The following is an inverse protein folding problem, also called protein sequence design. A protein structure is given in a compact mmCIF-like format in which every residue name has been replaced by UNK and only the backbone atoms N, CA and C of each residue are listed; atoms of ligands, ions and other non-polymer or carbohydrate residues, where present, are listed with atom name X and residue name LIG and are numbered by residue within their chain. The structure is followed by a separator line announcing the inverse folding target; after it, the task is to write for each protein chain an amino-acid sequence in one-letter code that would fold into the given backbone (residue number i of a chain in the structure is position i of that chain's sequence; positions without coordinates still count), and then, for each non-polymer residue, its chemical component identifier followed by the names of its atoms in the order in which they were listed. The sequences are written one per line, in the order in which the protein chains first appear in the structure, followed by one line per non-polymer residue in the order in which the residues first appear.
data_IF_840846141040
#
_entry.id   IF_840846141040
#
_cell.length_a   1.000
_cell.length_b   1.000
_cell.length_c   1.000
_cell.angle_alpha   90.00
_cell.angle_beta   90.00
_cell.angle_gamma   90.00
#
_symmetry.space_group_name_H-M   'P 1'
#
loop_
_entity.id
_entity.type
_entity.pdbx_description
1 polymer ?
#
# COMPACT_ATOMS: atom_id res chain seq x y z
N UNK A 1 17.42 -65.93 -29.11
CA UNK A 1 18.17 -66.78 -29.77
C UNK A 1 19.92 -66.08 -29.90
N UNK A 2 21.01 -66.29 -29.62
CA UNK A 2 21.16 -67.20 -28.78
C UNK A 2 22.90 -67.22 -28.94
N UNK A 3 23.59 -66.96 -27.61
CA UNK A 3 24.90 -67.30 -27.67
C UNK A 3 26.21 -66.58 -28.48
N UNK A 4 27.53 -66.36 -27.64
CA UNK A 4 28.68 -66.27 -27.67
C UNK A 4 29.42 -65.99 -28.32
N UNK A 5 30.79 -65.99 -28.23
CA UNK A 5 32.12 -65.80 -26.81
C UNK A 5 33.27 -64.91 -26.97
N UNK A 6 33.47 -64.23 -25.85
CA UNK A 6 34.36 -64.58 -24.40
C UNK A 6 35.93 -64.60 -25.33
N UNK A 7 36.66 -63.76 -24.75
CA UNK A 7 38.09 -63.67 -24.45
C UNK A 7 38.91 -62.55 -23.74
N UNK A 8 39.07 -61.59 -22.41
CA UNK A 8 40.29 -63.04 -22.08
C UNK A 8 41.65 -62.21 -22.15
N UNK A 9 42.53 -61.71 -21.53
CA UNK A 9 43.97 -61.98 -21.00
C UNK A 9 44.69 -60.62 -20.86
N UNK A 10 44.14 -59.89 -19.94
CA UNK A 10 45.79 -60.29 -19.08
C UNK A 10 47.09 -59.36 -19.46
N UNK A 11 48.04 -58.80 -19.17
CA UNK A 11 49.24 -58.70 -18.15
C UNK A 11 50.13 -57.97 -17.48
N UNK A 12 50.22 -57.05 -16.33
CA UNK A 12 51.44 -56.58 -15.72
C UNK A 12 52.34 -55.45 -16.33
N UNK A 13 53.05 -55.36 -15.46
CA UNK A 13 54.37 -54.17 -14.92
C UNK A 13 54.33 -52.52 -15.52
N UNK A 14 55.09 -52.04 -14.19
CA UNK A 14 55.50 -52.08 -13.06
C UNK A 14 56.45 -50.92 -12.63
N UNK A 15 56.39 -50.20 -11.67
CA UNK A 15 57.75 -49.47 -10.61
C UNK A 15 57.67 -48.26 -11.79
N UNK A 16 57.73 -47.07 -10.97
CA UNK A 16 58.88 -46.69 -9.46
C UNK A 16 58.44 -45.64 -9.36
N UNK A 17 58.54 -45.63 -7.99
CA UNK A 17 58.99 -44.50 -6.79
C UNK A 17 59.93 -43.29 -7.67
N UNK A 18 59.81 -42.44 -6.83
CA UNK A 18 61.07 -41.34 -6.92
C UNK A 18 60.16 -40.08 -5.45
N UNK A 19 60.65 -40.34 -4.70
CA UNK A 19 60.36 -39.22 -3.72
C UNK A 19 61.39 -37.87 -4.11
N UNK A 20 61.38 -36.48 -4.72
CA UNK A 20 61.94 -35.52 -4.11
C UNK A 20 60.84 -34.74 -3.40
N UNK A 21 61.71 -34.68 -2.01
CA UNK A 21 61.09 -33.38 -0.84
C UNK A 21 61.45 -32.03 -1.31
N UNK A 22 60.75 -31.05 -0.87
CA UNK A 22 60.99 -29.59 -0.22
C UNK A 22 60.28 -28.97 -1.14
N UNK A 23 60.19 -27.37 -0.99
CA UNK A 23 59.71 -27.10 0.06
C UNK A 23 58.28 -26.51 1.11
N UNK A 24 58.45 -26.65 2.56
CA UNK A 24 57.40 -26.01 3.29
C UNK A 24 56.91 -24.38 2.60
N UNK A 25 55.73 -24.45 1.68
CA UNK A 25 55.46 -23.13 1.42
C UNK A 25 53.89 -22.68 2.46
N UNK A 26 54.52 -21.21 3.60
CA UNK A 26 53.53 -21.30 4.56
C UNK A 26 52.40 -20.57 3.85
N UNK A 27 51.27 -21.01 3.76
CA UNK A 27 49.81 -20.63 3.82
C UNK A 27 49.70 -19.61 4.14
N UNK A 28 49.29 -18.40 3.94
CA UNK A 28 49.10 -17.66 4.81
C UNK A 28 47.46 -17.66 5.48
N UNK A 29 47.56 -17.85 6.86
CA UNK A 29 46.29 -18.01 7.75
C UNK A 29 44.90 -17.23 6.99
N UNK A 30 44.32 -17.40 6.30
CA UNK A 30 42.97 -16.53 6.10
C UNK A 30 42.25 -16.36 7.32
N UNK A 31 41.86 -15.34 8.07
CA UNK A 31 40.72 -15.22 9.18
C UNK A 31 39.43 -16.03 8.59
N UNK A 32 39.36 -16.77 9.45
CA UNK A 32 38.10 -17.84 8.98
C UNK A 32 36.84 -16.35 9.44
N UNK A 33 36.07 -15.79 8.41
CA UNK A 33 34.73 -15.35 8.42
C UNK A 33 34.22 -15.87 8.43
N UNK A 34 33.48 -16.44 9.24
CA UNK A 34 32.49 -17.00 9.83
C UNK A 34 31.25 -16.72 9.37
N UNK A 35 30.84 -16.87 8.22
CA UNK A 35 29.35 -16.36 7.67
C UNK A 35 28.50 -16.58 8.24
N UNK A 36 28.40 -16.23 9.64
CA UNK A 36 27.48 -16.29 10.40
C UNK A 36 26.46 -14.76 10.06
N UNK A 37 24.94 -15.18 9.54
CA UNK A 37 23.70 -14.52 9.86
C UNK A 37 22.84 -14.72 8.36
N UNK A 38 22.18 -15.74 8.02
CA UNK A 38 21.11 -15.75 7.07
C UNK A 38 19.78 -16.43 7.77
N UNK A 39 20.01 -17.51 8.96
CA UNK A 39 19.08 -18.30 9.06
C UNK A 39 18.13 -17.47 10.34
N UNK A 40 18.46 -16.45 10.79
CA UNK A 40 17.43 -15.77 12.08
C UNK A 40 16.68 -14.91 11.24
N UNK A 41 17.04 -14.19 10.13
CA UNK A 41 16.82 -13.13 9.75
C UNK A 41 15.40 -13.76 8.75
N UNK A 42 15.68 -14.95 8.17
CA UNK A 42 14.35 -15.81 7.44
C UNK A 42 13.46 -16.08 8.17
N UNK A 43 13.54 -16.52 9.29
CA UNK A 43 12.82 -16.70 10.41
C UNK A 43 11.32 -15.99 10.76
N UNK A 44 12.64 -14.65 11.50
CA UNK A 44 11.85 -13.70 11.75
C UNK A 44 10.82 -12.86 10.46
N UNK A 45 11.17 -12.86 9.17
CA UNK A 45 10.69 -11.98 8.53
C UNK A 45 9.45 -13.25 8.15
N UNK A 46 9.62 -14.44 8.05
CA UNK A 46 8.38 -15.50 8.16
C UNK A 46 7.55 -15.40 8.77
N UNK A 47 7.83 -15.17 10.17
CA UNK A 47 6.85 -14.81 11.45
C UNK A 47 6.06 -13.69 11.27
N UNK A 48 6.86 -12.65 10.84
CA UNK A 48 6.57 -11.03 10.48
C UNK A 48 5.53 -10.61 9.79
N UNK A 49 5.58 -12.07 8.58
CA UNK A 49 4.32 -12.30 7.63
C UNK A 49 3.43 -12.56 7.99
N UNK A 50 3.44 -13.68 8.69
CA UNK A 50 2.31 -14.66 9.46
C UNK A 50 1.76 -13.72 9.98
N UNK A 51 1.97 -12.96 10.99
CA UNK A 51 1.73 -12.01 11.98
C UNK A 51 0.88 -11.03 11.43
N UNK A 52 1.86 -10.30 10.56
CA UNK A 52 1.34 -8.71 10.31
C UNK A 52 0.78 -8.75 8.57
N UNK A 53 0.54 -9.94 7.94
CA UNK A 53 -0.17 -9.85 6.66
C UNK A 53 -1.21 -10.72 6.56
N UNK A 54 -1.40 -10.95 7.86
CA UNK A 54 -2.91 -11.71 8.04
C UNK A 54 -4.47 -10.82 7.22
N UNK A 55 -5.17 -11.55 6.58
CA UNK A 55 -6.77 -10.73 6.20
C UNK A 55 -6.96 -10.19 7.69
N UNK A 56 -7.23 -10.86 9.08
CA UNK A 56 -7.09 -10.35 10.61
C UNK A 56 -5.86 -10.72 11.19
N UNK A 57 -5.09 -9.38 11.32
CA UNK A 57 -3.95 -9.26 11.67
C UNK A 57 -3.78 -8.57 13.32
N UNK A 58 -4.08 -8.86 14.18
CA UNK A 58 -3.93 -8.38 15.41
C UNK A 58 -2.69 -7.46 15.42
N UNK A 59 -1.73 -7.68 15.20
CA UNK A 59 -0.63 -6.99 15.49
C UNK A 59 -0.16 -6.00 14.49
N UNK A 60 -1.19 -5.88 12.96
CA UNK A 60 -1.50 -4.59 12.09
C UNK A 60 -2.39 -3.74 12.83
N UNK A 61 -3.50 -4.53 13.55
CA UNK A 61 -4.46 -3.56 14.56
C UNK A 61 -3.30 -2.95 16.11
N UNK A 62 -2.63 -3.77 16.58
CA UNK A 62 -1.93 -3.17 17.40
C UNK A 62 -0.74 -2.25 16.91
N UNK A 63 -0.21 -2.07 15.90
CA UNK A 63 0.62 -1.31 14.97
C UNK A 63 -0.08 -0.01 15.02
N UNK A 64 -1.33 0.13 14.27
CA UNK A 64 -2.39 1.05 13.91
C UNK A 64 -2.63 1.92 15.47
N UNK A 65 -3.05 1.04 16.61
CA UNK A 65 -3.20 1.81 17.72
C UNK A 65 -2.47 2.39 18.72
N UNK A 66 -1.15 2.23 18.38
CA UNK A 66 -0.10 2.42 19.35
C UNK A 66 1.18 3.10 18.44
N UNK A 67 1.48 3.06 17.34
CA UNK A 67 2.64 3.61 16.58
C UNK A 67 1.95 4.61 15.65
N UNK A 68 0.79 4.66 15.24
CA UNK A 68 -0.17 5.82 14.18
C UNK A 68 -0.68 6.41 14.64
N UNK A 69 -1.10 6.63 16.31
CA UNK A 69 -1.75 7.65 17.11
C UNK A 69 -1.69 8.72 17.73
N UNK A 70 -0.22 9.13 17.29
CA UNK A 70 0.21 10.66 18.07
C UNK A 70 1.20 10.83 17.21
N UNK A 71 1.27 12.59 16.80
CA UNK A 71 2.27 13.23 15.71
C UNK A 71 3.45 13.00 15.27
N UNK A 72 3.99 12.00 15.92
CA UNK A 72 5.31 11.33 15.14
C UNK A 72 5.04 10.23 13.70
N UNK A 73 4.07 10.68 12.99
CA UNK A 73 3.44 9.68 12.58
C UNK A 73 3.93 9.34 11.46
N UNK A 74 4.51 10.32 10.47
CA UNK A 74 4.99 10.10 9.01
C UNK A 74 5.64 9.17 8.59
N UNK A 75 6.74 8.76 9.88
CA UNK A 75 7.81 8.04 9.69
C UNK A 75 6.93 6.36 9.39
N UNK A 76 6.55 6.48 10.76
CA UNK A 76 5.71 4.59 11.03
C UNK A 76 4.19 4.50 9.58
N UNK A 77 3.85 5.54 9.17
CA UNK A 77 2.79 5.68 8.20
C UNK A 77 3.89 5.15 6.78
N UNK A 78 5.20 5.74 6.86
CA UNK A 78 6.04 4.98 5.41
C UNK A 78 6.63 4.08 5.77
N UNK A 79 7.57 3.51 6.61
CA UNK A 79 7.65 2.34 7.09
C UNK A 79 6.94 0.90 6.72
N UNK A 80 5.33 1.17 7.37
CA UNK A 80 4.01 0.45 7.27
C UNK A 80 4.12 0.27 5.13
N UNK A 81 4.07 1.69 4.89
CA UNK A 81 3.43 1.34 3.59
C UNK A 81 4.83 0.73 2.46
N UNK A 82 5.93 1.06 2.90
CA UNK A 82 6.90 0.80 1.90
C UNK A 82 7.01 -0.99 2.32
N UNK A 83 6.80 -1.45 3.42
CA UNK A 83 6.52 -3.28 3.94
C UNK A 83 5.61 -3.22 2.78
N UNK A 84 4.42 -3.15 3.33
CA UNK A 84 3.43 -3.93 2.17
C UNK A 84 3.55 -3.46 0.65
N UNK A 85 3.53 -2.60 0.49
CA UNK A 85 4.18 -2.14 -1.41
C UNK A 85 5.19 -3.26 -1.36
N UNK A 86 6.61 -3.22 -0.94
CA UNK A 86 7.27 -5.03 -1.24
C UNK A 86 7.14 -5.83 -1.26
N UNK A 87 5.66 -6.58 -0.71
CA UNK A 87 5.01 -7.61 -0.91
C UNK A 87 3.80 -7.39 -1.66
N UNK A 88 3.73 -6.21 -2.26
CA UNK A 88 2.59 -6.21 -3.25
C UNK A 88 1.03 -6.20 -2.69
N UNK A 89 1.01 -5.68 -1.50
CA UNK A 89 -0.22 -5.78 -0.40
C UNK A 89 -0.39 -4.41 0.04
N UNK A 90 -0.01 -3.73 -0.83
CA UNK A 90 -0.77 -2.42 -0.76
C UNK A 90 -2.53 -2.08 -0.59
N UNK A 91 -2.88 -2.38 -1.56
CA UNK A 91 -3.91 -2.50 -1.78
C UNK A 91 -4.85 -2.95 -0.36
N UNK A 92 -4.79 -4.39 -0.03
CA UNK A 92 -5.06 -4.72 0.99
C UNK A 92 -4.64 -4.04 2.15
N UNK A 93 -3.44 -3.21 2.38
CA UNK A 93 -3.76 -2.44 3.86
C UNK A 93 -4.54 -1.71 3.65
N UNK A 94 -5.06 -0.45 2.58
CA UNK A 94 -6.15 0.50 2.58
C UNK A 94 -7.37 0.29 2.99
N UNK A 95 -7.69 -1.14 2.17
CA UNK A 95 -8.89 -1.69 2.63
C UNK A 95 -9.22 -2.17 3.79
N UNK A 96 -7.64 -2.72 4.46
CA UNK A 96 -7.63 -2.90 6.37
C UNK A 96 -7.79 -2.21 6.84
N UNK A 97 -7.26 -0.81 6.89
CA UNK A 97 -7.28 0.51 7.49
C UNK A 97 -8.73 0.67 7.56
N UNK A 98 -9.29 1.09 6.26
CA UNK A 98 -10.62 1.55 5.59
C UNK A 98 -11.71 0.96 6.36
N UNK A 99 -11.53 -0.44 6.35
CA UNK A 99 -12.08 -1.17 7.34
C UNK A 99 -12.42 -1.20 9.10
N UNK A 100 -11.03 -0.97 9.33
CA UNK A 100 -11.07 -0.44 10.66
C UNK A 100 -11.53 0.86 11.27
N UNK A 101 -11.60 1.89 10.66
CA UNK A 101 -12.22 2.86 10.44
C UNK A 101 -14.02 3.13 10.19
N UNK A 102 -14.39 2.44 9.50
CA UNK A 102 -16.01 1.56 9.17
C UNK A 102 -16.53 1.16 10.54
N UNK A 103 -15.48 0.21 11.11
CA UNK A 103 -15.72 -0.53 12.44
C UNK A 103 -16.20 0.00 13.45
N UNK A 104 -15.20 1.59 13.48
CA UNK A 104 -15.01 2.65 14.85
C UNK A 104 -15.58 3.75 15.10
N UNK A 105 -16.36 3.82 13.79
CA UNK A 105 -16.64 5.08 13.61
C UNK A 105 -18.18 5.22 13.64
N UNK A 106 -18.67 5.65 14.68
CA UNK A 106 -20.41 5.29 14.98
C UNK A 106 -21.02 5.47 13.62
N UNK A 107 -22.42 4.78 13.71
CA UNK A 107 -23.21 4.79 12.50
C UNK A 107 -23.69 6.02 12.00
N UNK A 108 -24.13 7.52 12.71
CA UNK A 108 -24.18 8.59 12.57
C UNK A 108 -23.34 9.17 12.03
N UNK A 109 -21.74 8.80 12.13
CA UNK A 109 -20.83 9.96 11.67
C UNK A 109 -20.42 9.68 10.51
N UNK A 110 -19.95 10.68 9.56
CA UNK A 110 -19.91 10.49 8.52
C UNK A 110 -18.50 10.02 7.87
N UNK A 111 -18.46 8.77 7.34
CA UNK A 111 -16.89 8.32 7.16
C UNK A 111 -16.32 8.80 6.34
N UNK A 112 -14.86 8.95 6.53
CA UNK A 112 -13.55 9.33 5.95
C UNK A 112 -13.57 10.71 5.81
N UNK A 113 -14.09 10.98 6.69
CA UNK A 113 -14.30 12.86 6.58
C UNK A 113 -12.87 13.67 7.28
N UNK A 114 -12.41 12.60 8.68
CA UNK A 114 -11.43 13.30 9.36
C UNK A 114 -10.17 13.24 8.96
N UNK A 115 -9.62 13.12 10.03
CA UNK A 115 -7.87 13.65 9.97
C UNK A 115 -7.42 12.02 10.81
N UNK A 116 -7.54 11.12 9.91
CA UNK A 116 -7.92 9.37 10.33
C UNK A 116 -6.68 8.92 10.01
N UNK A 117 -6.22 8.32 10.67
CA UNK A 117 -4.89 7.28 10.50
C UNK A 117 -5.35 6.65 8.84
N UNK A 118 -6.13 5.95 8.64
CA UNK A 118 -6.38 5.68 7.06
C UNK A 118 -6.38 6.85 6.32
N UNK A 119 -7.14 8.04 6.66
CA UNK A 119 -7.04 9.18 5.46
C UNK A 119 -5.60 9.26 5.57
N UNK A 120 -4.79 9.38 6.38
CA UNK A 120 -3.44 9.96 6.47
C UNK A 120 -2.54 8.87 5.38
N UNK A 121 -2.56 7.98 5.56
CA UNK A 121 -2.20 6.82 4.54
C UNK A 121 -2.78 7.04 3.42
N UNK A 122 -3.84 7.53 3.33
CA UNK A 122 -4.47 7.10 1.44
C UNK A 122 -4.30 8.72 1.17
N UNK A 123 -3.89 9.22 1.48
CA UNK A 123 -3.38 10.76 1.23
C UNK A 123 -2.05 10.61 0.53
N UNK A 124 -0.69 10.14 1.66
CA UNK A 124 -0.13 9.01 1.10
C UNK A 124 0.30 8.25 0.06
N UNK A 125 -0.56 7.33 0.03
CA UNK A 125 -1.20 6.53 -1.18
C UNK A 125 -1.11 6.95 -2.37
N UNK A 126 -1.92 8.10 -2.47
CA UNK A 126 -2.56 8.55 -3.71
C UNK A 126 -1.61 9.89 -4.19
N UNK A 127 -0.59 10.19 -3.18
CA UNK A 127 0.33 11.33 -3.56
C UNK A 127 1.75 10.33 -4.32
N UNK A 128 1.88 9.37 -3.88
CA UNK A 128 3.05 8.50 -4.06
C UNK A 128 2.66 7.63 -5.56
N UNK A 129 1.32 6.93 -5.52
CA UNK A 129 1.42 6.03 -6.55
C UNK A 129 -0.01 6.38 -7.49
N UNK A 130 -0.56 7.89 -7.15
CA UNK A 130 -1.84 8.71 -8.21
C UNK A 130 -1.66 9.78 -8.58
N UNK A 131 -0.58 10.14 -8.76
CA UNK A 131 -0.61 11.77 -8.76
C UNK A 131 -0.42 11.91 -10.16
N UNK A 132 0.07 11.05 -11.17
CA UNK A 132 0.52 11.07 -12.44
C UNK A 132 -1.56 11.58 -13.40
N UNK A 133 -2.21 10.96 -12.93
CA UNK A 133 -3.49 11.42 -13.21
C UNK A 133 -3.95 12.85 -13.50
N UNK A 134 -3.77 12.70 -12.13
CA UNK A 134 -4.62 14.31 -11.27
C UNK A 134 -3.74 15.48 -11.93
N UNK A 135 -1.86 15.45 -12.06
CA UNK A 135 -1.59 16.31 -12.81
C UNK A 135 -2.25 16.32 -14.32
N UNK A 136 -2.12 15.40 -15.36
CA UNK A 136 -2.27 15.45 -16.61
C UNK A 136 -4.00 16.25 -16.71
N UNK A 137 -4.81 15.97 -15.49
CA UNK A 137 -5.93 16.16 -15.64
C UNK A 137 -6.52 18.12 -15.09
N UNK A 138 -5.10 18.12 -14.45
CA UNK A 138 -5.68 19.73 -13.46
C UNK A 138 -4.53 20.78 -13.93
N UNK A 139 -3.43 20.41 -13.69
CA UNK A 139 -1.97 21.11 -13.28
C UNK A 139 -1.83 22.08 -14.93
N UNK A 140 -2.48 21.97 -16.04
CA UNK A 140 -2.46 23.03 -17.29
C UNK A 140 -3.42 23.87 -16.49
N UNK A 141 -4.78 23.32 -16.60
CA UNK A 141 -5.27 24.21 -16.14
C UNK A 141 -5.63 25.22 -15.03
N UNK A 142 -5.15 24.95 -13.70
CA UNK A 142 -5.03 25.06 -12.43
C UNK A 142 -3.68 26.52 -12.78
N UNK A 143 -2.71 26.25 -13.73
CA UNK A 143 -1.55 27.36 -14.03
C UNK A 143 -2.27 28.15 -14.64
N UNK A 144 -2.66 28.43 -15.40
CA UNK A 144 -3.95 29.30 -16.39
C UNK A 144 -4.73 30.31 -15.45
N UNK A 145 -5.28 29.27 -14.36
CA UNK A 145 -6.08 30.20 -13.38
C UNK A 145 -5.62 30.60 -12.63
N UNK A 146 -4.15 30.45 -11.86
CA UNK A 146 -4.00 31.18 -11.30
C UNK A 146 -3.05 32.17 -11.80
N UNK A 147 -2.44 32.22 -13.14
CA UNK A 147 -2.05 33.17 -14.16
C UNK A 147 -3.18 34.37 -14.09
N UNK A 148 -3.83 34.14 -14.21
CA UNK A 148 -5.59 34.93 -14.79
C UNK A 148 -5.89 35.22 -12.88
N UNK A 149 -5.14 35.14 -12.05
CA UNK A 149 -6.04 35.44 -10.55
C UNK A 149 -7.56 35.12 -10.51
N UNK A 150 -7.89 33.71 -11.04
CA UNK A 150 -9.03 33.59 -10.89
C UNK A 150 -9.86 33.64 -9.64
N UNK A 151 -9.03 33.12 -8.72
CA UNK A 151 -10.02 33.03 -7.40
C UNK A 151 -9.79 34.60 -6.71
N UNK A 152 -9.41 35.44 -6.45
CA UNK A 152 -9.35 36.83 -6.41
C UNK A 152 -10.59 37.56 -7.05
N UNK A 153 -11.23 37.19 -8.08
CA UNK A 153 -12.01 37.72 -9.06
C UNK A 153 -13.52 37.21 -7.93
N UNK A 154 -14.05 38.15 -7.01
CA UNK A 154 -15.14 37.88 -6.68
C UNK A 154 -16.44 38.07 -7.18
N UNK A 155 -16.26 38.17 -9.08
CA UNK A 155 -17.50 38.55 -9.30
C UNK A 155 -17.93 37.46 -10.82
N UNK A 156 -16.39 36.24 -10.45
CA UNK A 156 -16.60 35.39 -11.77
C UNK A 156 -17.98 34.71 -12.21
N UNK A 157 -18.20 35.27 -13.15
CA UNK A 157 -20.02 34.57 -13.62
C UNK A 157 -20.05 33.09 -13.47
N UNK A 158 -21.12 32.54 -13.72
CA UNK A 158 -21.83 31.06 -13.89
C UNK A 158 -21.44 30.48 -15.22
N UNK A 159 -20.88 31.57 -16.03
CA UNK A 159 -20.82 31.25 -17.65
C UNK A 159 -18.93 31.00 -17.48
N UNK A 160 -18.71 31.49 -16.75
CA UNK A 160 -16.99 31.49 -16.58
C UNK A 160 -16.66 29.71 -15.79
N UNK A 161 -17.44 29.48 -14.78
CA UNK A 161 -17.01 28.61 -14.38
C UNK A 161 -17.67 27.49 -14.94
N UNK A 162 -19.26 26.96 -15.67
CA UNK A 162 -19.57 26.32 -16.52
C UNK A 162 -18.65 25.95 -17.41
N UNK A 163 -17.73 27.25 -17.85
CA UNK A 163 -16.73 26.73 -19.15
C UNK A 163 -15.62 26.12 -18.50
N UNK A 164 -15.19 26.64 -16.96
CA UNK A 164 -14.22 25.76 -16.76
C UNK A 164 -14.06 24.91 -16.06
N UNK A 165 -15.05 24.47 -15.79
CA UNK A 165 -15.78 22.74 -15.56
C UNK A 165 -15.74 22.40 -16.95
N UNK A 166 -16.43 22.08 -18.21
CA UNK A 166 -16.59 21.82 -19.39
C UNK A 166 -14.69 21.56 -19.84
N UNK A 167 -14.08 22.37 -19.61
CA UNK A 167 -12.77 21.85 -20.02
C UNK A 167 -12.32 21.06 -18.94
N UNK A 168 -12.37 20.96 -17.83
CA UNK A 168 -11.70 20.04 -16.93
C UNK A 168 -12.56 18.49 -17.27
N UNK A 169 -13.87 18.79 -17.58
CA UNK A 169 -14.48 16.99 -17.56
C UNK A 169 -13.69 17.08 -19.25
N UNK A 170 -13.66 17.60 -20.26
CA UNK A 170 -12.61 17.11 -21.27
C UNK A 170 -11.91 16.36 -21.41
N UNK A 171 -10.91 17.08 -20.41
CA UNK A 171 -9.30 16.66 -19.79
C UNK A 171 -9.54 15.35 -19.16
N UNK A 172 -10.49 14.89 -18.13
CA UNK A 172 -11.05 13.91 -17.60
C UNK A 172 -11.36 12.51 -18.30
N UNK A 173 -12.03 12.73 -19.53
CA UNK A 173 -12.76 12.36 -20.23
C UNK A 173 -11.56 11.72 -21.52
N UNK A 174 -10.63 12.43 -21.77
CA UNK A 174 -9.15 12.54 -22.79
C UNK A 174 -8.52 11.39 -22.13
N UNK A 175 -8.46 11.71 -20.27
CA UNK A 175 -6.94 10.98 -19.42
C UNK A 175 -8.00 9.49 -18.77
N UNK A 176 -9.19 9.49 -19.09
CA UNK A 176 -9.89 8.50 -18.10
C UNK A 176 -9.33 7.09 -18.25
N UNK A 177 -8.82 6.74 -19.28
CA UNK A 177 -7.73 5.21 -19.73
C UNK A 177 -6.38 4.97 -18.94
N UNK A 178 -5.86 6.25 -17.94
CA UNK A 178 -4.95 6.00 -17.62
C UNK A 178 -5.52 6.35 -15.50
N UNK A 179 -6.67 6.05 -15.72
CA UNK A 179 -7.02 6.05 -13.96
C UNK A 179 -6.27 5.02 -13.65
N UNK A 180 -5.51 4.55 -12.64
CA UNK A 180 -4.96 4.09 -11.62
C UNK A 180 -6.13 3.26 -11.24
N UNK A 181 -5.64 1.69 -12.02
CA UNK A 181 -6.31 0.60 -11.53
C UNK A 181 -6.41 0.20 -10.31
N UNK A 182 -5.36 0.18 -10.13
CA UNK A 182 -5.12 -0.23 -8.49
C UNK A 182 -5.87 0.72 -7.41
N UNK A 183 -6.33 2.16 -7.47
CA UNK A 183 -7.17 2.76 -7.10
C UNK A 183 -8.20 2.43 -7.10
N UNK A 184 -8.79 2.04 -7.86
CA UNK A 184 -9.81 1.75 -8.73
C UNK A 184 -11.04 0.43 -7.50
N UNK A 185 -9.72 -0.56 -7.59
CA UNK A 185 -9.48 -1.50 -6.46
C UNK A 185 -9.51 -1.35 -5.38
N UNK A 186 -8.87 -0.64 -5.04
CA UNK A 186 -8.94 -0.29 -3.80
C UNK A 186 -10.42 0.08 -2.88
N UNK A 187 -10.81 1.53 -3.65
CA UNK A 187 -12.56 1.71 -3.57
C UNK A 187 -13.40 0.87 -3.49
N UNK A 188 -13.15 -0.19 -4.67
CA UNK A 188 -14.01 -0.96 -4.58
C UNK A 188 -14.08 -1.72 -3.49
N UNK A 189 -13.49 -2.50 -3.06
CA UNK A 189 -13.13 -3.09 -1.88
C UNK A 189 -13.93 -2.36 -0.22
N UNK A 190 -12.82 -1.02 0.04
CA UNK A 190 -13.88 -0.12 0.63
C UNK A 190 -15.70 -0.19 0.69
N UNK A 191 -15.95 0.28 -0.81
CA UNK A 191 -17.59 0.09 -1.20
C UNK A 191 -17.94 -1.17 -0.44
N UNK A 192 -17.24 -2.07 -0.89
CA UNK A 192 -17.96 -3.52 -0.14
C UNK A 192 -18.15 -4.05 0.90
N UNK A 193 -16.81 -3.22 1.98
CA UNK A 193 -16.58 -3.31 3.37
C UNK A 193 -18.14 -2.05 3.63
N UNK A 194 -18.31 -0.85 3.76
CA UNK A 194 -19.72 -0.06 3.66
C UNK A 194 -20.45 -0.17 3.46
N UNK A 195 -20.96 -1.07 1.76
CA UNK A 195 -21.65 -1.17 1.56
C UNK A 195 -22.66 -2.46 2.57
N UNK A 196 -22.10 -3.58 3.42
CA UNK A 196 -22.19 -4.46 3.82
C UNK A 196 -22.07 -4.45 5.54
N UNK A 197 -21.38 -3.35 6.46
CA UNK A 197 -21.96 -2.80 7.36
C UNK A 197 -22.59 -1.76 7.36
N UNK A 198 -23.26 -1.08 6.77
CA UNK A 198 -23.89 -0.02 6.84
C UNK A 198 -25.06 0.44 5.46
N UNK A 199 -25.56 0.83 4.29
CA UNK A 199 -26.15 0.47 3.29
C UNK A 199 -25.50 1.28 2.22
N UNK A 200 -26.22 0.76 0.90
CA UNK A 200 -25.51 1.78 -0.59
C UNK A 200 -25.49 3.24 -0.44
N UNK A 201 -26.42 4.15 0.17
CA UNK A 201 -26.37 5.71 0.30
C UNK A 201 -24.92 5.35 0.79
N UNK A 202 -24.61 5.16 2.30
CA UNK A 202 -23.25 5.73 2.83
C UNK A 202 -21.83 5.00 2.08
N UNK A 203 -22.18 4.04 1.27
CA UNK A 203 -21.05 3.13 0.35
C UNK A 203 -21.08 4.66 -0.58
N UNK A 204 -21.95 4.65 -1.30
CA UNK A 204 -21.37 5.83 -2.49
C UNK A 204 -21.40 7.16 -2.05
N UNK A 205 -21.27 7.42 -0.92
CA UNK A 205 -21.20 8.95 -0.43
C UNK A 205 -19.92 8.56 0.17
N UNK A 206 -19.22 7.53 0.59
CA UNK A 206 -17.72 6.96 1.25
C UNK A 206 -17.10 7.12 -0.48
N UNK A 207 -17.72 6.59 -1.64
CA UNK A 207 -17.12 6.67 -2.74
C UNK A 207 -16.76 7.80 -3.51
N UNK A 208 -17.86 9.00 -2.78
CA UNK A 208 -17.26 10.23 -3.01
C UNK A 208 -16.69 11.02 -2.88
N UNK A 209 -17.01 10.67 -1.10
CA UNK A 209 -15.86 11.46 -0.29
C UNK A 209 -14.32 10.89 -0.97
N UNK A 210 -13.85 9.20 -1.16
CA UNK A 210 -12.56 8.95 -1.43
C UNK A 210 -12.16 9.41 -2.68
N UNK A 211 -12.49 9.49 -3.76
CA UNK A 211 -12.52 9.40 -4.68
C UNK A 211 -12.44 10.39 -5.69
N UNK A 212 -13.63 11.43 -5.36
CA UNK A 212 -14.00 12.72 -6.12
C UNK A 212 -13.52 13.81 -5.19
N UNK A 213 -13.63 13.95 -3.61
CA UNK A 213 -13.49 14.89 -2.73
C UNK A 213 -11.89 14.67 -2.67
N UNK A 214 -11.64 13.52 -2.28
CA UNK A 214 -9.99 13.34 -1.52
C UNK A 214 -9.13 13.04 -2.65
N UNK A 215 -9.11 12.59 -3.79
CA UNK A 215 -8.63 12.59 -5.03
C UNK A 215 -8.69 13.62 -6.16
N UNK A 216 -10.17 13.08 -6.71
CA UNK A 216 -9.66 14.06 -8.12
C UNK A 216 -10.01 15.93 -8.22
N UNK A 217 -10.45 16.09 -7.20
CA UNK A 217 -10.89 17.59 -6.82
C UNK A 217 -10.35 18.11 -5.65
N UNK A 218 -9.16 17.27 -5.36
CA UNK A 218 -7.88 17.81 -4.46
C UNK A 218 -7.33 19.16 -4.77
N UNK A 219 -6.67 18.77 -6.35
CA UNK A 219 -6.16 20.77 -6.89
C UNK A 219 -6.83 21.78 -6.61
N UNK A 220 -7.83 21.69 -6.98
CA UNK A 220 -9.01 22.67 -6.61
C UNK A 220 -9.27 23.26 -5.12
N UNK A 221 -8.71 22.33 -4.50
CA UNK A 221 -8.79 22.77 -2.79
C UNK A 221 -8.65 24.24 -2.30
N UNK A 222 -7.53 25.13 -3.27
CA UNK A 222 -6.80 25.96 -3.32
C UNK A 222 -7.97 27.18 -3.75
N UNK A 223 -8.98 26.97 -4.33
CA UNK A 223 -9.82 27.54 -5.46
C UNK A 223 -11.44 27.53 -4.62
N UNK A 224 -11.66 27.41 -3.35
CA UNK A 224 -12.82 27.38 -2.95
C UNK A 224 -14.23 27.71 -3.39
N UNK A 225 -14.57 28.64 -4.66
CA UNK A 225 -15.41 28.65 -4.93
C UNK A 225 -15.89 27.90 -6.07
N UNK A 226 -14.73 27.09 -6.96
CA UNK A 226 -14.85 26.42 -8.12
C UNK A 226 -14.70 25.58 -7.38
N UNK A 227 -14.35 24.51 -6.14
CA UNK A 227 -14.05 23.48 -6.27
C UNK A 227 -15.59 23.21 -5.20
N UNK A 228 -16.15 24.08 -4.26
CA UNK A 228 -17.35 24.41 -4.60
C UNK A 228 -18.49 24.04 -5.51
N UNK A 229 -18.57 24.34 -6.76
CA UNK A 229 -19.24 24.62 -7.75
C UNK A 229 -19.32 23.22 -8.52
N UNK A 230 -18.50 22.51 -8.94
CA UNK A 230 -17.73 21.38 -9.26
C UNK A 230 -18.12 20.32 -8.52
N UNK A 231 -18.03 20.21 -7.06
CA UNK A 231 -18.68 19.43 -5.64
C UNK A 231 -20.32 19.60 -6.22
N UNK A 232 -20.65 20.88 -5.87
CA UNK A 232 -22.04 20.52 -6.57
C UNK A 232 -22.82 20.08 -7.26
N UNK A 233 -22.13 19.89 -8.57
CA UNK A 233 -22.33 19.12 -9.57
C UNK A 233 -22.46 17.92 -9.45
N UNK A 234 -21.49 17.27 -9.40
CA UNK A 234 -20.74 15.89 -8.99
C UNK A 234 -21.54 15.09 -7.84
N UNK A 235 -21.77 15.87 -6.56
CA UNK A 235 -21.95 15.18 -5.63
C UNK A 235 -23.22 14.73 -5.70
N UNK A 236 -24.79 15.25 -6.51
CA UNK A 236 -25.50 14.85 -6.31
C UNK A 236 -25.94 13.50 -7.76
N UNK A 237 -25.16 13.04 -8.75
CA UNK A 237 -24.86 12.08 -9.55
C UNK A 237 -24.19 11.55 -9.15
N UNK A 238 -23.06 11.31 -8.04
CA UNK A 238 -22.68 10.05 -7.89
C UNK A 238 -23.42 9.21 -6.51
N UNK A 239 -24.18 10.40 -5.53
CA UNK A 239 -24.96 9.78 -4.61
C UNK A 239 -26.31 9.95 -4.89
N UNK A 240 -26.89 9.47 -6.32
CA UNK A 240 -28.03 9.35 -7.13
C UNK A 240 -29.40 10.33 -6.23
N UNK A 241 -28.72 11.88 -5.95
CA UNK A 241 -29.93 12.46 -5.37
C UNK A 241 -30.81 13.20 -7.01
N UNK A 242 -31.56 13.34 -6.77
CA UNK A 242 -32.25 13.83 -8.28
C UNK A 242 -31.89 15.59 -8.52
N UNK A 243 -31.54 15.74 -9.29
CA UNK A 243 -30.81 17.52 -9.82
C UNK A 243 -31.93 17.63 -10.79
N UNK A 244 -32.08 18.98 -10.22
CA UNK A 244 -33.73 19.91 -10.79
C UNK A 244 -33.62 20.71 -12.06
N UNK A 245 -32.33 20.50 -12.03
CA UNK A 245 -32.23 21.37 -13.51
C UNK A 245 -31.31 19.94 -14.84
N UNK A 246 -31.82 20.24 -15.56
CA UNK A 246 -32.18 19.26 -16.77
C UNK A 246 -31.57 20.22 -17.83
N UNK A 247 -30.03 20.55 -18.24
CA UNK A 247 -29.85 20.96 -19.47
C UNK A 247 -28.77 20.26 -20.27
N UNK A 248 -28.47 20.15 -21.56
CA UNK A 248 -27.51 19.26 -22.74
C UNK A 248 -26.20 19.13 -21.92
N UNK A 249 -25.46 20.36 -21.28
CA UNK A 249 -24.62 20.54 -20.58
C UNK A 249 -24.02 19.45 -19.31
N UNK A 250 -25.17 19.30 -18.46
CA UNK A 250 -25.46 18.54 -17.25
C UNK A 250 -25.46 17.10 -17.75
N UNK A 251 -26.09 16.88 -18.55
CA UNK A 251 -26.17 15.47 -19.05
C UNK A 251 -24.90 15.00 -19.43
N UNK A 252 -23.98 15.68 -20.37
CA UNK A 252 -22.57 15.20 -20.54
C UNK A 252 -22.16 15.24 -19.24
N UNK A 253 -22.23 15.58 -18.18
CA UNK A 253 -21.63 15.63 -16.81
C UNK A 253 -21.79 14.75 -16.17
N UNK A 254 -22.76 14.44 -16.06
CA UNK A 254 -23.68 13.09 -15.81
C UNK A 254 -23.25 11.67 -16.51
N UNK A 255 -23.11 11.75 -17.91
CA UNK A 255 -22.81 10.44 -18.14
C UNK A 255 -21.37 10.20 -17.91
N UNK A 256 -20.59 11.01 -18.14
CA UNK A 256 -18.97 11.12 -17.87
C UNK A 256 -18.92 10.39 -16.32
N UNK A 257 -19.30 11.14 -15.37
CA UNK A 257 -19.87 11.03 -13.72
C UNK A 257 -20.04 8.96 -13.66
N UNK A 258 -21.07 9.16 -14.38
CA UNK A 258 -21.60 7.81 -14.41
C UNK A 258 -20.83 6.19 -14.61
N UNK A 259 -19.98 6.73 -15.92
CA UNK A 259 -19.06 5.87 -16.28
C UNK A 259 -17.71 5.50 -15.64
N UNK A 260 -17.31 6.65 -15.23
CA UNK A 260 -16.19 7.18 -13.70
C UNK A 260 -16.47 6.23 -13.17
N UNK A 261 -18.24 6.64 -12.47
CA UNK A 261 -18.21 5.73 -11.13
C UNK A 261 -18.85 4.25 -11.10
N UNK A 262 -19.19 3.59 -12.67
CA UNK A 262 -19.21 2.53 -12.80
C UNK A 262 -17.95 1.78 -12.52
N UNK A 263 -16.91 2.34 -13.27
CA UNK A 263 -15.20 1.71 -13.43
C UNK A 263 -15.42 2.03 -11.82
N UNK A 264 -15.26 2.73 -11.10
CA UNK A 264 -14.80 2.10 -9.45
C UNK A 264 -15.86 1.11 -9.00
N UNK A 265 -17.03 0.83 -9.47
CA UNK A 265 -17.91 0.13 -9.02
C UNK A 265 -17.78 -1.29 -8.96
N UNK A 266 -17.41 -1.46 -10.01
CA UNK A 266 -16.79 -3.23 -11.06
C UNK A 266 -15.24 -2.88 -11.44
N UNK A 267 -14.75 -2.80 -10.77
CA UNK A 267 -12.78 -2.23 -11.82
C UNK A 267 -12.52 -3.66 -12.25
N UNK A 268 -11.73 -3.97 -12.92
CA UNK A 268 -10.88 -5.25 -13.60
C UNK A 268 -9.92 -5.10 -12.84
N UNK A 269 -9.97 -6.58 -12.08
CA UNK A 269 -8.24 -7.01 -11.70
C UNK A 269 -7.28 -6.16 -12.48
N UNK A 270 -6.17 -5.45 -11.06
CA UNK A 270 -5.54 -5.10 -11.54
C UNK A 270 -4.48 -6.17 -11.87
N UNK A 271 -3.15 -5.89 -12.95
CA UNK A 271 -2.68 -6.68 -13.38
C UNK A 271 -1.14 -6.86 -12.14
N UNK A 272 -1.04 -7.39 -11.39
CA UNK A 272 0.92 -7.65 -11.01
C UNK A 272 1.52 -7.32 -11.69
N UNK A 273 2.06 -5.81 -11.66
CA UNK A 273 3.17 -5.40 -12.13
C UNK A 273 4.39 -5.02 -10.81
N UNK A 274 5.52 -5.39 -10.82
CA UNK A 274 6.66 -4.71 -10.03
C UNK A 274 7.50 -6.35 -9.38
N UNK A 275 8.62 -6.03 -9.36
CA UNK A 275 9.59 -7.03 -8.89
C UNK A 275 10.17 -6.02 -7.64
N UNK A 276 10.48 -6.70 -6.59
CA UNK A 276 10.73 -6.14 -5.16
C UNK A 276 12.14 -6.59 -4.80
N UNK A 277 13.75 -6.29 -4.84
CA UNK A 277 14.59 -6.54 -4.56
C UNK A 277 14.74 -5.38 -2.96
N UNK A 278 13.25 -5.21 -2.38
CA UNK A 278 13.90 -4.71 -1.32
C UNK A 278 12.35 -5.07 0.01
N UNK A 279 12.24 -6.43 0.03
CA UNK A 279 11.60 -7.45 0.94
C UNK A 279 12.31 -7.50 2.37
N UNK A 280 13.98 -7.50 1.77
CA UNK A 280 14.38 -7.92 3.32
C UNK A 280 15.25 -6.30 4.27
N UNK A 281 15.03 -5.37 3.71
CA UNK A 281 15.70 -3.91 3.76
C UNK A 281 14.29 -3.65 4.26
N UNK A 282 13.05 -3.91 3.70
CA UNK A 282 11.76 -3.21 4.50
C UNK A 282 11.47 -3.97 5.47
N UNK A 283 11.73 -5.65 5.73
CA UNK A 283 11.28 -6.02 7.05
C UNK A 283 12.36 -5.84 8.15
N UNK A 284 13.69 -5.51 7.83
CA UNK A 284 14.72 -5.06 8.74
C UNK A 284 14.00 -3.77 9.37
N UNK A 285 13.34 -2.73 8.34
CA UNK A 285 13.08 -1.46 9.35
C UNK A 285 11.59 -1.81 9.98
N UNK A 286 10.94 -2.58 9.47
CA UNK A 286 9.20 -3.49 9.98
C UNK A 286 10.10 -3.77 11.10
N UNK A 287 10.75 -4.96 11.71
CA UNK A 287 11.18 -5.52 12.69
C UNK A 287 12.19 -4.35 13.63
N UNK A 288 12.72 -3.62 13.52
CA UNK A 288 13.45 -2.68 14.05
C UNK A 288 12.42 -1.61 14.54
N UNK A 289 11.42 -1.18 13.99
CA UNK A 289 10.10 -0.54 14.42
C UNK A 289 9.64 -1.19 15.66
N UNK A 290 9.10 -2.27 15.02
CA UNK A 290 8.44 -2.79 15.85
C UNK A 290 9.06 -3.41 17.29
N UNK A 291 10.56 -3.99 17.45
CA UNK A 291 11.27 -4.29 18.47
C UNK A 291 11.63 -2.87 19.39
N UNK A 292 11.56 -1.92 18.74
CA UNK A 292 11.63 -0.62 19.82
C UNK A 292 10.66 0.04 20.46
N UNK A 293 9.47 -0.83 19.75
CA UNK A 293 7.88 -0.20 20.52
C UNK A 293 7.17 -1.52 21.51
N UNK A 294 8.39 -2.14 21.68
CA UNK A 294 7.26 -3.76 21.86
C UNK A 294 6.69 -3.42 23.18
N UNK A 295 6.84 -3.12 24.00
CA UNK A 295 6.31 -2.89 25.49
C UNK A 295 4.38 -2.44 24.83
N UNK A 296 4.64 -1.50 24.44
CA UNK A 296 3.32 -0.42 24.04
C UNK A 296 2.66 -1.31 23.23
N UNK A 297 3.44 -2.19 22.23
CA UNK A 297 2.61 -3.27 20.88
C UNK A 297 2.08 -4.58 21.85
N UNK A 298 2.35 -5.00 23.03
CA UNK A 298 2.01 -6.23 23.66
C UNK A 298 0.71 -5.81 24.52
N UNK A 299 0.88 -4.56 24.82
CA UNK A 299 -0.08 -4.20 25.30
C UNK A 299 -1.52 -3.66 24.85
N UNK A 300 -1.36 -3.57 23.74
CA UNK A 300 -2.42 -3.42 23.03
C UNK A 300 -2.97 -4.67 21.54
N UNK A 301 -2.01 -5.89 22.00
CA UNK A 301 -2.40 -6.95 21.17
C UNK A 301 -3.42 -7.55 21.49
N UNK A 302 -3.88 -8.00 20.60
CA UNK A 302 -5.62 -9.16 20.77
C UNK A 302 -4.95 -10.58 20.12
N UNK A 303 -3.66 -10.81 20.21
CA UNK A 303 -3.58 -12.19 19.56
C UNK A 303 -2.75 -12.57 20.54
N UNK A 304 -1.70 -14.51 20.40
CA UNK A 304 -1.11 -15.24 20.94
C UNK A 304 0.58 -14.35 21.72
N UNK A 305 0.49 -13.52 22.65
CA UNK A 305 1.38 -12.89 23.40
C UNK A 305 2.73 -13.21 23.14
N UNK A 306 2.85 -14.98 23.19
CA UNK A 306 4.05 -15.39 23.37
C UNK A 306 4.56 -15.63 21.47
N UNK A 307 3.85 -15.44 20.80
CA UNK A 307 4.07 -15.55 19.34
C UNK A 307 4.34 -13.89 19.39
N UNK A 308 4.19 -13.31 19.60
CA UNK A 308 4.47 -11.46 19.94
C UNK A 308 5.98 -11.81 20.01
N UNK A 309 5.88 -11.97 21.38
CA UNK A 309 7.15 -11.85 22.39
C UNK A 309 8.46 -12.47 21.48
N UNK A 310 8.10 -14.07 20.89
CA UNK A 310 9.04 -14.32 20.04
C UNK A 310 9.58 -13.80 18.95
N UNK A 311 8.98 -12.89 18.10
CA UNK A 311 9.06 -11.99 17.48
C UNK A 311 9.90 -10.89 17.81
N UNK A 312 9.42 -10.23 18.66
CA UNK A 312 9.98 -8.99 19.21
C UNK A 312 11.35 -9.53 20.44
N UNK A 313 11.46 -10.27 20.35
CA UNK A 313 12.93 -10.62 21.38
C UNK A 313 13.72 -10.64 20.46
N UNK A 314 15.07 -9.85 21.44
CA UNK A 314 16.23 -9.53 20.83
C UNK A 314 16.96 -10.64 20.22
N UNK A 315 17.31 -10.82 19.33
CA UNK A 315 18.08 -12.11 18.34
C UNK A 315 19.59 -12.36 19.55
N UNK A 316 20.13 -11.76 20.33
CA UNK A 316 20.98 -11.67 21.30
C UNK A 316 20.26 -11.88 22.48
N UNK A 317 18.99 -11.93 23.02
CA UNK A 317 18.74 -12.30 24.37
C UNK A 317 18.54 -13.66 24.48
N UNK A 318 17.28 -13.84 23.11
CA UNK A 318 17.23 -15.56 22.68
C UNK A 318 18.73 -16.43 22.68
N UNK A 319 19.43 -15.98 22.38
CA UNK A 319 21.04 -17.22 22.31
C UNK A 319 21.07 -17.16 23.77
N UNK A 320 21.11 -16.20 24.70
CA UNK A 320 21.48 -16.57 26.61
C UNK A 320 20.27 -17.49 26.53
N UNK A 321 19.00 -17.50 26.53
CA UNK A 321 17.84 -18.49 27.28
C UNK A 321 18.06 -19.57 26.32
N UNK A 322 18.43 -19.77 25.51
CA UNK A 322 18.55 -21.47 24.65
C UNK A 322 19.71 -21.84 24.98
N UNK A 323 20.96 -21.21 25.35
CA UNK A 323 22.50 -21.55 25.66
C UNK A 323 22.09 -21.82 27.48
N UNK A 324 21.29 -21.32 28.05
CA UNK A 324 20.90 -21.45 29.86
C UNK A 324 19.82 -23.02 29.72
N UNK A 325 19.27 -22.71 28.82
CA UNK A 325 18.01 -23.88 28.90
C UNK A 325 18.82 -25.55 28.39
N UNK A 326 20.41 -25.44 27.85
CA UNK A 326 20.97 -26.68 27.03
C UNK A 326 22.10 -26.71 28.64
N UNK A 327 22.24 -25.92 29.44
CA UNK A 327 23.35 -26.14 30.65
C UNK A 327 22.47 -26.31 32.08
N UNK A 328 21.19 -26.82 31.92
CA UNK A 328 20.30 -27.72 33.02
C UNK A 328 20.32 -29.46 32.74
#
# INVERSE_FOLDING_TARGET
MGRSAMSEDDDSDGSSDNIVSSPITRVPSAPFQRTFRSHSLNADDAMLQILFLAPYSPLLKSYVRTLLKTDCENRNIDVLMNYFTARKLLPQLLQTLAKFEVEQTNMCNPLFRGNTIFSKTYIFYLNKHCSDFVKETSSALLDFLSAIQFDDKSSASTTMYSSIVSTYLSLLNESKRIIPKNLLWVIHGIYKVVLIKRNSTEALIGVNTLFFMRYLLIPFMKMPNLFKYIQSLITPIVCGKQVIQKNEEFYVIQELIDIITKEVLAPNTPRSYYMTKDQERTSNEMLVLLRTNREALIDNYDGDEMELSNLLADPVLLKESVLLKWAK
#
